data_IF_907355004644
#
_entry.id   IF_907355004644
#
_cell.length_a   1.000
_cell.length_b   1.000
_cell.length_c   1.000
_cell.angle_alpha   90.00
_cell.angle_beta   90.00
_cell.angle_gamma   90.00
#
_symmetry.space_group_name_H-M   'P 1'
#
loop_
_entity.id
_entity.type
_entity.pdbx_description
1 polymer ?
#
# COMPACT_ATOMS: atom_id res chain seq x y z
N UNK A 1 18.86 5.06 -16.90
CA UNK A 1 18.87 3.49 -16.65
C UNK A 1 17.80 4.02 -15.48
N UNK A 2 16.39 3.78 -15.25
CA UNK A 2 15.58 3.81 -14.43
C UNK A 2 15.16 2.05 -13.42
N UNK A 3 16.24 2.80 -12.99
CA UNK A 3 16.76 0.83 -12.03
C UNK A 3 15.27 0.72 -10.70
N UNK A 4 14.37 -0.07 -11.49
CA UNK A 4 13.61 -0.31 -10.42
C UNK A 4 13.80 -1.71 -9.55
N UNK A 5 13.58 -0.80 -8.55
CA UNK A 5 14.09 -1.92 -7.42
C UNK A 5 12.61 -2.39 -7.44
N UNK A 6 12.66 -4.13 -7.56
CA UNK A 6 11.15 -4.66 -7.44
C UNK A 6 10.83 -4.97 -5.69
N UNK A 7 10.09 -3.87 -5.15
CA UNK A 7 9.90 -3.42 -3.39
C UNK A 7 8.73 -4.79 -3.59
N UNK A 8 8.90 -5.72 -2.60
CA UNK A 8 7.81 -6.80 -2.22
C UNK A 8 6.51 -6.32 -1.35
N UNK A 9 5.11 -6.35 -2.44
CA UNK A 9 3.72 -5.93 -1.34
C UNK A 9 3.19 -7.19 -2.08
N UNK A 10 1.94 -7.05 -1.29
CA UNK A 10 0.69 -8.20 -1.68
C UNK A 10 0.07 -7.46 -2.84
N UNK A 11 -0.27 -8.51 -3.64
CA UNK A 11 -1.13 -8.38 -4.83
C UNK A 11 -2.92 -7.83 -4.51
N UNK A 12 -3.34 -8.78 -3.70
CA UNK A 12 -4.69 -8.55 -2.86
C UNK A 12 -4.79 -8.67 -1.41
N UNK A 13 -6.05 -8.29 -1.35
CA UNK A 13 -6.02 -8.48 0.21
C UNK A 13 -8.12 -8.83 0.28
N UNK A 14 -7.97 -9.07 1.02
CA UNK A 14 -9.83 -9.83 1.51
C UNK A 14 -10.39 -9.49 2.83
N UNK A 15 -10.49 -8.17 2.99
CA UNK A 15 -11.28 -7.78 3.83
C UNK A 15 -12.49 -8.19 4.55
N UNK A 16 -12.66 -9.41 4.93
CA UNK A 16 -13.80 -10.20 5.41
C UNK A 16 -13.96 -10.36 6.74
N UNK A 17 -12.49 -9.95 7.64
CA UNK A 17 -12.77 -9.98 9.26
C UNK A 17 -12.64 -11.69 9.47
N UNK A 18 -11.87 -12.50 8.95
CA UNK A 18 -11.57 -13.76 8.88
C UNK A 18 -10.38 -14.03 9.25
N UNK A 19 -8.77 -13.13 9.64
CA UNK A 19 -7.80 -13.20 10.45
C UNK A 19 -6.93 -13.37 9.46
N UNK A 20 -7.39 -13.32 8.29
CA UNK A 20 -6.20 -13.71 6.93
C UNK A 20 -6.10 -12.46 5.88
N UNK A 21 -5.37 -11.60 5.72
CA UNK A 21 -5.39 -10.70 4.41
C UNK A 21 -6.33 -9.68 4.76
N UNK A 22 -6.54 -9.36 6.19
CA UNK A 22 -7.74 -8.49 6.14
C UNK A 22 -7.40 -7.00 5.52
N UNK A 23 -5.99 -6.97 6.06
CA UNK A 23 -5.59 -5.62 5.69
C UNK A 23 -4.33 -5.19 4.94
N UNK A 24 -4.49 -4.51 3.63
CA UNK A 24 -3.42 -4.05 3.04
C UNK A 24 -2.23 -3.57 3.45
N UNK A 25 -0.82 -3.56 3.17
CA UNK A 25 0.40 -2.95 3.49
C UNK A 25 1.64 -3.56 2.75
N UNK A 26 2.42 -2.58 3.31
CA UNK A 26 4.12 -3.16 2.30
C UNK A 26 4.82 -3.07 3.97
N UNK A 27 4.83 -4.29 4.30
CA UNK A 27 5.47 -4.20 5.74
C UNK A 27 6.90 -4.58 5.50
N UNK A 28 7.43 -4.85 3.94
CA UNK A 28 8.90 -4.93 3.91
C UNK A 28 9.44 -3.30 4.43
N UNK A 29 8.16 -2.01 4.46
CA UNK A 29 8.97 -0.80 5.02
C UNK A 29 8.78 -0.59 6.29
N UNK A 30 8.36 -1.48 7.15
CA UNK A 30 7.86 -1.62 8.33
C UNK A 30 8.71 -0.42 9.58
N UNK A 31 10.25 -0.74 9.33
CA UNK A 31 11.74 -0.71 10.17
C UNK A 31 12.03 0.92 8.97
N UNK A 32 11.47 1.86 8.31
CA UNK A 32 11.32 2.86 8.11
C UNK A 32 10.81 4.17 8.39
N UNK A 33 10.48 4.88 9.17
CA UNK A 33 9.76 5.56 9.95
C UNK A 33 9.26 6.82 9.15
N UNK A 34 10.38 7.12 8.42
CA UNK A 34 10.25 8.48 7.41
C UNK A 34 9.08 7.87 6.13
N UNK A 35 8.82 6.24 6.10
CA UNK A 35 8.23 6.04 4.66
C UNK A 35 6.97 5.86 4.83
N UNK A 36 6.05 6.66 3.92
CA UNK A 36 5.03 6.48 3.50
C UNK A 36 4.18 5.87 2.18
N UNK A 37 2.73 5.43 2.49
CA UNK A 37 2.39 4.84 1.42
C UNK A 37 1.00 5.40 1.60
N UNK A 38 0.65 5.73 0.04
CA UNK A 38 -0.77 6.33 -0.30
C UNK A 38 -1.31 5.67 -1.28
N UNK A 39 -2.56 5.46 -1.04
CA UNK A 39 -3.34 4.44 -1.40
C UNK A 39 -4.28 5.27 -2.26
N UNK A 40 -4.37 4.86 -3.78
CA UNK A 40 -5.71 5.55 -4.77
C UNK A 40 -6.38 4.65 -5.56
N UNK A 41 -7.81 5.62 -5.85
CA UNK A 41 -8.64 4.61 -6.64
C UNK A 41 -8.21 4.99 -8.05
N UNK A 42 -9.19 4.26 -8.99
CA UNK A 42 -9.05 4.19 -10.69
C UNK A 42 -9.20 5.62 -10.90
N UNK A 43 -9.44 6.78 -10.36
CA UNK A 43 -9.25 7.79 -11.21
C UNK A 43 -8.26 8.54 -10.10
N UNK A 44 -7.11 8.32 -9.48
CA UNK A 44 -6.04 8.89 -9.07
C UNK A 44 -6.42 9.71 -7.82
N UNK A 45 -7.77 9.45 -6.97
CA UNK A 45 -8.50 10.08 -6.02
C UNK A 45 -7.38 9.37 -4.75
N UNK A 46 -7.05 10.12 -4.11
CA UNK A 46 -6.15 9.69 -3.06
C UNK A 46 -6.96 9.24 -1.76
N UNK A 47 -7.08 8.06 -1.21
CA UNK A 47 -8.11 7.70 -0.18
C UNK A 47 -7.59 7.34 1.17
N UNK A 48 -6.30 7.29 1.30
CA UNK A 48 -5.56 6.80 2.30
C UNK A 48 -4.00 6.94 2.50
N UNK A 49 -3.70 7.51 3.32
CA UNK A 49 -2.18 7.55 3.66
C UNK A 49 -2.08 7.08 4.96
N UNK A 50 -0.99 5.95 5.00
CA UNK A 50 -0.98 4.40 5.47
C UNK A 50 0.79 5.38 6.32
N UNK A 51 1.11 4.70 7.44
CA UNK A 51 2.75 4.44 7.82
C UNK A 51 2.54 2.75 7.52
N UNK A 52 3.65 2.31 7.40
CA UNK A 52 4.04 0.96 7.28
C UNK A 52 3.84 0.22 8.48
N UNK A 53 4.47 0.50 9.72
CA UNK A 53 4.56 0.32 10.60
C UNK A 53 3.16 0.18 11.30
N UNK A 54 2.05 0.86 10.58
CA UNK A 54 0.47 0.36 11.23
C UNK A 54 -0.07 -0.66 10.47
N UNK A 55 -1.06 -0.97 11.16
CA UNK A 55 -2.19 -2.37 10.37
C UNK A 55 -2.54 -2.45 9.04
N UNK A 56 -2.38 -1.25 8.16
CA UNK A 56 -2.49 -1.22 6.76
C UNK A 56 -3.96 -0.53 6.41
N UNK A 57 -4.71 -0.78 5.47
CA UNK A 57 -6.06 -0.52 4.78
C UNK A 57 -6.64 -2.08 5.08
N UNK A 58 -8.40 -1.68 5.23
CA UNK A 58 -9.04 -2.38 5.78
C UNK A 58 -9.84 -2.57 4.18
N UNK A 59 -9.48 -1.50 2.97
CA UNK A 59 -10.67 -1.34 2.07
C UNK A 59 -11.96 -0.79 2.05
N UNK A 60 -11.54 0.17 3.33
CA UNK A 60 -12.58 1.52 3.67
C UNK A 60 -12.54 2.94 3.49
N UNK A 61 -13.52 4.15 2.87
CA UNK A 61 -12.87 5.41 3.12
C UNK A 61 -14.47 6.04 3.10
N UNK A 62 -14.25 7.02 4.22
CA UNK A 62 -14.87 7.76 5.19
C UNK A 62 -16.06 6.44 5.81
N UNK A 63 -15.93 5.91 6.56
CA UNK A 63 -16.82 4.79 6.65
C UNK A 63 -17.40 4.24 6.23
N UNK A 64 -17.15 3.86 4.52
CA UNK A 64 -17.38 3.14 3.68
C UNK A 64 -17.19 2.22 3.32
N UNK A 65 -17.51 1.25 3.06
CA UNK A 65 -16.98 0.27 2.31
C UNK A 65 -16.56 0.18 0.75
N UNK A 66 -15.16 0.44 0.39
CA UNK A 66 -14.96 0.42 -1.04
C UNK A 66 -15.40 -0.91 -1.82
N UNK A 67 -15.51 -0.72 -3.57
CA UNK A 67 -15.80 -1.87 -3.95
C UNK A 67 -14.69 -2.92 -4.46
N UNK A 68 -14.84 -4.10 -5.09
CA UNK A 68 -13.76 -5.31 -5.28
C UNK A 68 -13.16 -5.15 -6.32
N UNK A 69 -12.70 -4.16 -6.73
CA UNK A 69 -11.99 -3.69 -7.71
C UNK A 69 -10.05 -3.71 -7.29
N UNK A 70 -9.11 -3.46 -8.59
CA UNK A 70 -8.14 -2.73 -8.40
C UNK A 70 -7.91 -1.01 -7.66
N UNK A 71 -7.05 -1.02 -6.70
CA UNK A 71 -6.44 -0.08 -6.06
C UNK A 71 -4.90 0.28 -6.76
N UNK A 72 -4.54 1.44 -6.42
CA UNK A 72 -3.02 1.86 -6.87
C UNK A 72 -2.61 2.80 -5.81
N UNK A 73 -1.09 2.25 -5.34
CA UNK A 73 -0.24 3.02 -4.50
C UNK A 73 0.82 4.02 -5.14
N UNK A 74 1.34 4.59 -4.07
CA UNK A 74 2.58 5.17 -4.29
C UNK A 74 2.93 5.24 -3.24
N UNK A 75 4.35 4.14 -2.61
CA UNK A 75 5.28 4.24 -1.85
C UNK A 75 6.59 5.36 -1.76
N UNK A 76 6.60 6.31 -0.63
CA UNK A 76 8.07 6.62 -0.53
C UNK A 76 8.86 6.47 0.67
N UNK A 77 10.01 6.05 0.67
CA UNK A 77 10.78 5.42 1.32
C UNK A 77 12.60 5.56 0.98
N UNK A 78 12.96 5.12 1.87
CA UNK A 78 14.46 5.31 1.96
C UNK A 78 15.28 3.99 1.00
N UNK A 79 16.21 4.08 0.21
CA UNK A 79 16.38 2.80 -0.07
C UNK A 79 17.73 2.30 0.63
N UNK A 80 17.94 1.25 1.62
CA UNK A 80 18.77 0.42 2.63
C UNK A 80 20.17 0.39 1.89
N UNK A 81 20.73 0.32 0.48
CA UNK A 81 21.74 0.13 -0.05
C UNK A 81 22.36 1.68 -0.57
N UNK A 82 21.23 2.66 -0.51
CA UNK A 82 21.95 4.10 -1.49
C UNK A 82 22.02 4.63 -0.17
N UNK A 83 20.57 5.12 0.70
CA UNK A 83 20.34 5.84 1.54
C UNK A 83 19.98 7.20 0.84
N UNK A 84 19.18 6.87 -0.41
CA UNK A 84 18.19 7.71 -1.18
C UNK A 84 16.96 7.85 -1.32
N UNK A 85 16.30 8.62 -1.21
CA UNK A 85 14.76 8.37 -1.13
C UNK A 85 14.37 8.36 -2.61
N UNK A 86 13.55 7.21 -2.47
CA UNK A 86 12.89 6.43 -3.72
C UNK A 86 11.64 6.75 -3.88
N UNK A 87 10.95 6.19 -5.02
CA UNK A 87 9.53 5.81 -4.96
C UNK A 87 9.12 4.51 -5.95
N UNK A 88 8.29 3.91 -5.09
CA UNK A 88 7.32 2.69 -5.84
C UNK A 88 6.12 3.06 -5.88
N UNK A 89 5.73 2.72 -6.85
CA UNK A 89 4.21 2.50 -7.80
C UNK A 89 3.64 1.19 -8.21
N UNK A 90 2.57 0.78 -8.06
CA UNK A 90 2.06 -0.23 -8.53
C UNK A 90 0.40 -0.30 -8.28
N UNK A 91 -0.18 -1.66 -8.29
CA UNK A 91 -1.41 -1.57 -7.74
C UNK A 91 -2.09 -2.75 -7.04
N UNK A 92 -2.72 -2.83 -6.35
CA UNK A 92 -3.42 -4.27 -5.65
C UNK A 92 -5.14 -4.85 -5.83
N UNK A 93 -5.59 -6.13 -5.93
CA UNK A 93 -6.72 -5.63 -5.74
C UNK A 93 -7.19 -5.99 -4.11
N UNK A 94 -8.28 -5.54 -3.89
CA UNK A 94 -9.71 -5.65 -3.21
C UNK A 94 -10.46 -6.96 -3.29
N UNK A 95 -10.49 -7.81 -2.67
CA UNK A 95 -11.34 -8.96 -3.03
C UNK A 95 -12.57 -9.17 -2.06
N UNK A 96 -13.86 -9.53 -2.54
CA UNK A 96 -14.59 -10.06 -1.39
C UNK A 96 -15.86 -11.14 -1.94
#
# INVERSE_FOLDING_TARGET
>A
SKVINVLNYPKFFTPNNDGYNDTWNIFALKEQPEAKIYIFDRQGKLLKQLSPAGEGWDGTFNNSQLPSTDYWFKAEYIEPNTGLQKEAIGHFTLKR
#
